data_IF_282984484151
#
_entry.id   IF_282984484151
#
_cell.length_a   1.000
_cell.length_b   1.000
_cell.length_c   1.000
_cell.angle_alpha   90.00
_cell.angle_beta   90.00
_cell.angle_gamma   90.00
#
_symmetry.space_group_name_H-M   'P 1'
#
loop_
_entity.id
_entity.type
_entity.pdbx_description
1 polymer ?
#
# COMPACT_ATOMS: atom_id res chain seq x y z
N UNK A 1 0.76 18.92 11.18
CA UNK A 1 -0.44 18.08 11.86
C UNK A 1 -0.50 16.61 11.48
N UNK A 2 -0.97 15.85 12.48
CA UNK A 2 -0.92 14.34 12.39
C UNK A 2 -2.17 13.91 11.48
N UNK A 3 -2.16 13.70 10.14
CA UNK A 3 -3.70 13.20 9.62
C UNK A 3 -4.54 12.41 10.97
N UNK A 4 -6.01 12.73 11.18
CA UNK A 4 -6.29 12.39 11.89
C UNK A 4 -6.66 10.71 11.17
N UNK A 5 -7.28 9.78 11.22
CA UNK A 5 -8.00 8.73 10.78
C UNK A 5 -9.28 8.91 9.80
N UNK A 6 -9.28 8.86 9.09
CA UNK A 6 -10.76 8.82 8.28
C UNK A 6 -11.63 7.81 8.06
N UNK A 7 -12.71 7.69 8.36
CA UNK A 7 -13.47 6.69 7.98
C UNK A 7 -14.76 7.09 7.63
N UNK A 8 -15.08 6.61 6.79
CA UNK A 8 -16.46 6.85 5.57
C UNK A 8 -17.12 5.35 5.71
N UNK A 9 -19.00 5.68 5.62
CA UNK A 9 -19.57 4.58 5.41
C UNK A 9 -20.57 5.50 4.13
N UNK A 10 -20.66 4.90 2.95
CA UNK A 10 -21.50 5.05 1.97
C UNK A 10 -22.98 4.68 2.18
N UNK A 11 -23.54 4.84 1.28
CA UNK A 11 -25.15 4.23 1.27
C UNK A 11 -25.12 2.92 0.49
N UNK A 12 -24.03 2.15 -0.11
CA UNK A 12 -24.79 1.10 -0.21
C UNK A 12 -23.93 0.08 1.05
N UNK A 13 -23.26 0.89 2.03
CA UNK A 13 -22.63 0.54 3.51
C UNK A 13 -21.15 -0.21 3.11
N UNK A 14 -20.83 0.35 1.84
CA UNK A 14 -18.86 0.45 2.13
C UNK A 14 -18.45 0.84 3.00
N UNK A 15 -17.46 0.30 3.75
CA UNK A 15 -16.35 0.85 4.84
C UNK A 15 -15.53 1.84 4.41
N UNK A 16 -15.04 2.81 4.13
CA UNK A 16 -13.93 3.10 3.63
C UNK A 16 -13.19 3.21 4.75
N UNK A 17 -11.54 3.07 4.90
CA UNK A 17 -10.96 3.90 6.06
C UNK A 17 -9.63 4.47 5.27
N UNK A 18 -8.78 5.17 5.81
CA UNK A 18 -7.86 5.79 5.49
C UNK A 18 -7.11 6.01 6.45
N UNK A 19 -5.60 5.81 7.19
CA UNK A 19 -4.50 6.59 7.50
C UNK A 19 -3.75 7.40 7.20
N UNK A 20 -2.61 8.05 7.19
CA UNK A 20 -1.62 9.16 7.27
C UNK A 20 -0.52 9.30 8.17
N UNK A 21 0.22 9.37 8.31
CA UNK A 21 1.64 9.23 8.74
C UNK A 21 2.89 9.92 8.47
N UNK A 22 3.42 11.03 8.19
CA UNK A 22 4.45 11.88 8.41
C UNK A 22 5.77 10.97 8.62
N UNK A 23 6.60 10.92 7.99
CA UNK A 23 7.70 10.25 8.99
C UNK A 23 9.24 10.96 8.65
N UNK A 24 9.59 11.86 10.29
CA UNK A 24 10.18 12.91 9.83
C UNK A 24 11.45 12.74 9.69
N UNK A 25 12.12 12.87 9.36
CA UNK A 25 13.65 13.13 9.15
C UNK A 25 13.94 14.69 9.09
N UNK A 26 14.95 14.73 10.30
CA UNK A 26 15.25 16.43 10.57
C UNK A 26 16.06 16.97 9.92
N UNK A 27 16.84 16.33 9.21
CA UNK A 27 18.05 16.56 7.87
C UNK A 27 17.36 16.66 6.79
N UNK A 28 16.58 16.39 6.32
CA UNK A 28 15.47 16.21 4.80
C UNK A 28 14.82 17.38 4.64
N UNK A 29 14.88 18.28 3.75
CA UNK A 29 13.98 19.02 3.01
C UNK A 29 12.37 18.84 2.75
N UNK A 30 12.01 17.21 2.57
CA UNK A 30 11.05 16.75 2.56
C UNK A 30 10.84 15.51 3.23
N UNK A 31 9.79 15.32 4.20
CA UNK A 31 9.59 14.12 5.06
C UNK A 31 9.18 12.63 4.06
N UNK A 32 9.57 11.21 4.86
CA UNK A 32 8.46 10.32 4.09
C UNK A 32 7.40 9.90 4.62
N UNK A 33 6.39 9.67 3.84
CA UNK A 33 4.69 9.04 4.26
C UNK A 33 4.33 7.94 4.11
N UNK A 34 3.80 7.82 5.03
CA UNK A 34 3.03 6.11 4.82
C UNK A 34 1.38 6.70 4.84
N UNK A 35 0.86 5.95 3.84
CA UNK A 35 -0.96 5.72 4.07
C UNK A 35 -0.82 4.09 3.82
N UNK A 36 -2.46 4.23 4.47
CA UNK A 36 -3.11 2.65 4.51
C UNK A 36 -4.46 2.95 4.38
N UNK A 37 -5.06 3.07 3.24
CA UNK A 37 -6.33 3.21 2.53
C UNK A 37 -6.71 1.33 2.74
N UNK A 38 -8.29 1.35 2.85
CA UNK A 38 -8.85 0.03 2.92
C UNK A 38 -10.15 0.26 2.42
N UNK A 39 -10.67 -0.33 1.79
CA UNK A 39 -12.41 -0.69 1.66
C UNK A 39 -13.01 -2.23 1.90
N UNK A 40 -14.25 -1.61 3.13
CA UNK A 40 -14.49 -3.11 3.12
C UNK A 40 -16.10 -2.96 2.12
N UNK A 41 -16.52 -4.23 2.42
CA UNK A 41 -17.79 -4.33 2.18
C UNK A 41 -18.94 -5.19 3.03
N UNK A 42 -19.89 -5.00 3.39
CA UNK A 42 -20.52 -5.86 4.15
C UNK A 42 -21.04 -7.36 3.37
N UNK A 43 -20.57 -8.26 4.17
CA UNK A 43 -21.60 -9.25 4.10
C UNK A 43 -22.38 -9.90 4.51
N UNK A 44 -23.38 -9.92 3.69
CA UNK A 44 -24.98 -10.39 4.68
C UNK A 44 -24.53 -11.52 5.84
N UNK A 45 -24.61 -11.99 6.71
CA UNK A 45 -25.03 -12.80 7.77
C UNK A 45 -23.25 -13.60 7.63
N UNK A 46 -22.32 -12.65 7.52
CA UNK A 46 -20.93 -13.31 7.74
C UNK A 46 -20.34 -11.58 8.21
N UNK A 47 -20.53 -10.95 8.39
CA UNK A 47 -19.86 -9.74 8.78
C UNK A 47 -19.26 -8.46 7.73
N UNK A 48 -18.18 -8.39 7.63
CA UNK A 48 -16.95 -7.54 6.63
C UNK A 48 -16.25 -8.09 5.54
N UNK A 49 -15.93 -7.87 4.46
CA UNK A 49 -14.97 -8.61 3.61
C UNK A 49 -14.00 -7.54 3.78
N UNK A 50 -12.42 -7.40 3.51
CA UNK A 50 -11.75 -6.10 2.84
C UNK A 50 -12.02 -6.54 1.32
N UNK A 51 -12.53 -5.72 0.39
CA UNK A 51 -12.65 -5.99 -0.71
C UNK A 51 -11.24 -5.51 -1.53
N UNK A 52 -10.46 -3.88 -1.33
CA UNK A 52 -9.73 -2.96 -1.56
C UNK A 52 -8.30 -3.46 -0.37
N UNK A 53 -7.24 -2.62 -0.60
CA UNK A 53 -6.57 -1.83 0.15
C UNK A 53 -5.10 -1.32 -1.06
N UNK A 54 -4.50 0.03 -0.26
CA UNK A 54 -3.34 0.42 -0.71
C UNK A 54 -2.76 0.49 0.59
N UNK A 55 -1.59 0.27 0.74
CA UNK A 55 -0.61 0.51 1.32
C UNK A 55 0.91 0.98 0.81
N UNK A 56 1.14 2.26 1.61
CA UNK A 56 2.22 2.86 0.44
C UNK A 56 2.96 3.71 1.50
N UNK A 57 4.27 3.57 1.19
CA UNK A 57 5.31 4.51 1.59
C UNK A 57 6.07 5.44 0.68
N UNK A 58 5.71 6.42 0.44
CA UNK A 58 6.57 7.61 -0.33
C UNK A 58 7.88 7.82 0.83
N UNK A 59 9.30 7.31 0.23
CA UNK A 59 10.39 7.77 1.08
C UNK A 59 10.88 9.13 0.34
N UNK A 60 10.60 10.33 -0.02
CA UNK A 60 11.12 11.35 -0.23
C UNK A 60 12.40 11.66 -0.59
N UNK A 61 12.94 12.12 1.29
CA UNK A 61 14.61 12.05 1.30
C UNK A 61 15.27 10.95 0.51
N UNK A 62 15.06 9.52 0.35
CA UNK A 62 15.64 8.72 -0.57
C UNK A 62 15.42 8.23 -1.92
N UNK A 63 14.42 9.43 -2.60
CA UNK A 63 13.31 9.16 -3.49
C UNK A 63 12.90 7.76 -4.24
N UNK A 64 12.59 6.90 -2.76
CA UNK A 64 11.97 5.64 -3.31
C UNK A 64 10.82 5.25 -2.60
N UNK A 65 10.39 4.42 -3.21
CA UNK A 65 8.89 3.77 -2.91
C UNK A 65 8.46 2.26 -2.62
N UNK A 66 7.49 2.15 -1.97
CA UNK A 66 7.23 0.26 -1.47
C UNK A 66 5.65 0.85 -1.65
N UNK A 67 5.15 -0.16 -2.30
CA UNK A 67 3.51 -0.04 -1.66
C UNK A 67 2.92 -1.81 -2.25
N UNK A 68 1.56 -1.79 -1.66
CA UNK A 68 1.33 -3.31 -1.67
C UNK A 68 0.00 -2.47 -2.25
N UNK A 69 -0.81 -3.74 -3.11
CA UNK A 69 -1.88 -3.28 -3.47
C UNK A 69 -2.57 -4.31 -3.80
N UNK A 70 -3.97 -4.18 -2.84
CA UNK A 70 -5.44 -5.17 -3.42
C UNK A 70 -6.43 -4.36 -3.73
N UNK A 71 -6.79 -5.01 -5.22
CA UNK A 71 -8.43 -4.62 -5.65
C UNK A 71 -9.16 -5.57 -5.70
N UNK A 72 -10.21 -5.01 -5.99
CA UNK A 72 -11.50 -6.00 -6.07
C UNK A 72 -11.04 -7.04 -6.90
N UNK A 73 -11.36 -8.32 -6.32
CA UNK A 73 -10.92 -9.27 -6.93
C UNK A 73 -11.34 -9.93 -8.06
N UNK A 74 -12.73 -10.10 -8.08
CA UNK A 74 -13.78 -10.53 -9.33
C UNK A 74 -13.10 -9.44 -10.74
N UNK A 75 -13.36 -7.90 -10.37
CA UNK A 75 -12.66 -7.52 -11.52
C UNK A 75 -11.14 -7.49 -11.96
N UNK A 76 -10.13 -7.71 -10.57
CA UNK A 76 -8.95 -7.66 -11.01
C UNK A 76 -8.51 -8.84 -11.78
N UNK A 77 -8.97 -10.41 -11.22
CA UNK A 77 -8.42 -11.31 -11.88
C UNK A 77 -8.90 -10.95 -13.31
N UNK A 78 -10.27 -10.66 -13.33
CA UNK A 78 -11.11 -10.61 -15.07
C UNK A 78 -9.81 -9.75 -16.10
N UNK A 79 -9.50 -8.97 -15.42
CA UNK A 79 -8.53 -7.83 -15.84
C UNK A 79 -7.24 -8.12 -16.44
N UNK A 80 -6.47 -8.26 -15.47
CA UNK A 80 -5.57 -8.43 -14.99
C UNK A 80 -4.69 -9.73 -14.02
N UNK A 81 -5.58 -11.23 -14.46
CA UNK A 81 -5.21 -11.96 -13.52
C UNK A 81 -4.32 -12.02 -12.30
N UNK A 82 -4.33 -11.09 -11.71
CA UNK A 82 -3.96 -11.16 -10.11
C UNK A 82 -4.96 -9.54 -9.47
N UNK A 83 -5.42 -9.89 -8.15
CA UNK A 83 -6.26 -9.50 -7.35
C UNK A 83 -4.87 -8.38 -6.66
N UNK A 84 -3.95 -8.55 -6.44
CA UNK A 84 -2.81 -8.51 -5.63
C UNK A 84 -1.52 -8.17 -6.24
N UNK A 85 -0.60 -7.04 -6.15
CA UNK A 85 0.45 -6.58 -6.50
C UNK A 85 1.16 -5.51 -5.48
N UNK A 86 2.25 -5.58 -5.82
CA UNK A 86 3.59 -4.40 -5.36
C UNK A 86 3.79 -3.64 -6.31
N UNK A 87 4.41 -2.49 -5.51
CA UNK A 87 4.68 -1.61 -6.29
C UNK A 87 6.12 -1.06 -5.76
N UNK A 88 7.47 -0.78 -6.79
CA UNK A 88 8.95 -0.70 -5.91
C UNK A 88 9.63 0.04 -7.19
N UNK A 89 10.22 0.96 -5.93
CA UNK A 89 10.87 2.09 -6.99
C UNK A 89 12.58 2.19 -5.96
N UNK A 90 13.51 1.88 -6.42
CA UNK A 90 14.33 1.87 -5.71
C UNK A 90 14.78 3.70 -6.10
N UNK A 91 14.67 4.47 -7.32
CA UNK A 91 14.88 5.88 -7.67
C UNK A 91 13.06 5.64 -8.07
N UNK A 92 12.68 6.96 -8.06
CA UNK A 92 11.55 7.40 -8.06
C UNK A 92 10.98 7.34 -9.94
N UNK A 93 10.15 7.31 -9.79
CA UNK A 93 9.89 7.12 -11.69
C UNK A 93 10.59 6.44 -12.47
N UNK A 94 11.52 5.42 -11.78
CA UNK A 94 12.38 4.61 -12.69
C UNK A 94 12.48 2.92 -12.29
N UNK A 95 10.97 2.77 -11.88
CA UNK A 95 10.63 1.09 -11.67
C UNK A 95 11.39 0.24 -12.40
N UNK A 96 12.07 -1.00 -12.23
CA UNK A 96 12.51 -1.86 -13.19
C UNK A 96 11.22 -2.43 -13.99
N UNK A 97 10.09 -2.45 -13.14
CA UNK A 97 8.69 -3.07 -13.71
C UNK A 97 7.55 -1.69 -13.03
N UNK A 98 6.27 -2.19 -14.06
CA UNK A 98 5.23 -1.35 -13.59
C UNK A 98 4.66 -1.70 -12.10
N UNK A 99 4.49 -2.86 -12.44
CA UNK A 99 3.91 -3.81 -10.93
C UNK A 99 4.71 -5.34 -11.22
N UNK A 100 4.94 -5.71 -9.51
CA UNK A 100 5.44 -6.82 -8.76
C UNK A 100 4.71 -7.75 -8.32
N UNK A 101 4.83 -9.09 -8.45
CA UNK A 101 3.92 -10.19 -8.14
C UNK A 101 3.80 -9.96 -6.61
N UNK A 102 2.57 -9.68 -6.01
CA UNK A 102 2.19 -9.43 -4.76
C UNK A 102 1.97 -10.43 -4.09
N UNK A 103 1.59 -10.97 -2.60
CA UNK A 103 0.85 -11.40 -2.29
C UNK A 103 -0.35 -10.46 -0.99
N UNK A 104 -1.34 -11.01 -0.94
CA UNK A 104 -2.47 -10.87 0.00
C UNK A 104 -1.68 -10.78 1.58
N UNK A 105 -1.75 -9.21 1.62
CA UNK A 105 -1.53 -9.11 2.89
C UNK A 105 -2.27 -9.59 4.18
N UNK A 106 -2.51 -10.24 5.49
CA UNK A 106 -3.79 -10.53 6.34
C UNK A 106 -4.19 -9.01 7.07
N UNK A 107 -3.53 -7.54 6.93
CA UNK A 107 -4.26 -7.20 7.86
C UNK A 107 -3.24 -5.65 7.80
N UNK A 108 -3.83 -4.78 7.47
CA UNK A 108 -2.82 -3.18 7.99
C UNK A 108 -1.67 -3.21 8.79
N UNK A 109 -1.71 -4.09 10.04
CA UNK A 109 -1.06 -4.47 11.02
C UNK A 109 0.48 -4.77 10.61
N UNK A 110 0.19 -6.05 9.65
CA UNK A 110 1.62 -6.16 9.06
C UNK A 110 2.00 -5.66 7.53
N UNK A 111 1.77 -5.04 6.94
CA UNK A 111 1.58 -3.89 5.83
C UNK A 111 2.90 -2.71 6.53
N UNK A 112 2.10 -2.03 7.99
CA UNK A 112 2.78 -1.20 8.36
C UNK A 112 3.96 -1.63 9.17
N UNK A 113 4.27 -2.61 9.21
CA UNK A 113 5.59 -2.99 9.88
C UNK A 113 6.29 -3.29 8.53
N UNK A 114 5.78 -3.86 7.38
CA UNK A 114 7.02 -4.09 6.13
C UNK A 114 7.30 -2.54 5.36
N UNK A 115 6.16 -1.31 5.54
CA UNK A 115 6.22 -0.37 5.12
C UNK A 115 7.55 0.56 5.91
N UNK A 116 7.37 0.36 7.19
CA UNK A 116 8.53 0.92 8.09
C UNK A 116 9.49 -0.18 8.60
N UNK A 117 9.83 -1.35 8.23
CA UNK A 117 11.11 -1.80 7.87
C UNK A 117 11.60 -1.40 5.99
N UNK A 118 10.88 -1.22 5.20
CA UNK A 118 11.57 -0.89 4.54
C UNK A 118 11.65 1.11 4.77
N UNK A 119 11.40 1.72 5.35
CA UNK A 119 12.25 3.07 5.40
C UNK A 119 12.48 3.18 6.14
N UNK A 120 13.04 1.98 6.98
CA UNK A 120 14.48 2.02 7.98
C UNK A 120 15.53 1.44 7.24
N UNK A 121 15.32 1.14 6.82
CA UNK A 121 16.82 0.23 5.28
C UNK A 121 17.20 0.92 4.97
N UNK A 122 18.72 1.04 5.58
CA UNK A 122 19.54 1.97 5.15
C UNK A 122 19.96 1.98 3.15
N UNK A 123 19.87 0.49 3.21
CA UNK A 123 20.00 -0.37 1.50
C UNK A 123 19.26 0.71 0.52
N UNK A 124 19.50 -0.88 -0.55
CA UNK A 124 18.04 -0.77 -1.62
C UNK A 124 16.89 -1.56 -1.41
N UNK A 125 15.88 -1.08 -1.37
CA UNK A 125 14.36 -1.87 -1.51
C UNK A 125 14.55 -3.58 -1.83
N UNK A 126 15.22 -3.87 -2.82
CA UNK A 126 15.47 -4.71 -3.26
C UNK A 126 14.83 -5.40 -4.33
N UNK A 127 14.28 -3.91 -5.10
CA UNK A 127 13.43 -4.45 -6.18
C UNK A 127 13.37 -5.17 -7.53
N UNK A 128 14.58 -5.35 -7.46
CA UNK A 128 15.43 -6.48 -8.74
C UNK A 128 14.94 -8.01 -8.40
N UNK A 129 15.31 -8.33 -6.96
CA UNK A 129 14.70 -9.31 -6.66
C UNK A 129 13.01 -9.59 -6.68
N UNK A 130 12.08 -9.19 -7.02
CA UNK A 130 11.02 -9.20 -7.23
C UNK A 130 10.91 -9.63 -8.52
N UNK A 131 9.38 -10.44 -8.58
CA UNK A 131 8.82 -10.98 -9.78
C UNK A 131 7.84 -9.89 -10.62
N UNK A 132 8.40 -9.50 -11.92
CA UNK A 132 7.45 -8.53 -12.67
C UNK A 132 6.08 -9.38 -12.60
N UNK A 133 5.07 -8.77 -12.95
CA UNK A 133 3.87 -9.04 -13.45
C UNK A 133 3.78 -8.18 -14.68
N UNK A 134 3.61 -9.09 -15.96
CA UNK A 134 3.29 -8.81 -17.69
C UNK A 134 2.06 -8.61 -18.14
#
# INVERSE_FOLDING_TARGET
MPASPVIEIDRAGFLSFSISGTLPDPAAAEAAQISLDEIWRPLPGQGWERLEYTYDLIDRPRRRRRAFHLHDRDLAEATFGVAVHEHCEETFGDPACGHYLGRELPDGYLALELLMAAWVEPDALGCEELRCLD
#
